data_IF_780457005839
#
_entry.id   IF_780457005839
#
_cell.length_a   1.000
_cell.length_b   1.000
_cell.length_c   1.000
_cell.angle_alpha   90.00
_cell.angle_beta   90.00
_cell.angle_gamma   90.00
#
_symmetry.space_group_name_H-M   'P 1'
#
loop_
_entity.id
_entity.type
_entity.pdbx_description
1 polymer ?
#
# COMPACT_ATOMS: atom_id res chain seq x y z
N UNK A 1 -10.62 10.15 -4.93
CA UNK A 1 -9.76 9.76 -6.64
C UNK A 1 -10.50 8.84 -6.89
N UNK A 2 -10.91 8.89 -8.19
CA UNK A 2 -11.51 7.92 -9.21
C UNK A 2 -10.30 7.21 -9.81
N UNK A 3 -10.32 6.50 -10.51
CA UNK A 3 -8.88 5.45 -11.07
C UNK A 3 -8.80 6.24 -12.37
N UNK A 4 -9.32 7.08 -12.92
CA UNK A 4 -9.41 7.97 -13.74
C UNK A 4 -7.76 9.00 -13.36
N UNK A 5 -8.41 9.73 -12.41
CA UNK A 5 -7.08 10.47 -11.50
C UNK A 5 -6.06 10.21 -11.25
N UNK A 6 -5.91 8.79 -11.16
CA UNK A 6 -4.71 8.48 -10.82
C UNK A 6 -4.05 7.91 -11.50
N UNK A 7 -4.73 7.40 -13.05
CA UNK A 7 -4.07 7.36 -14.02
C UNK A 7 -3.37 8.12 -14.66
N UNK A 8 -4.36 9.51 -14.48
CA UNK A 8 -3.77 10.62 -15.10
C UNK A 8 -2.35 11.39 -13.98
N UNK A 9 -2.53 11.05 -12.66
CA UNK A 9 -1.21 11.35 -12.22
C UNK A 9 0.04 10.57 -11.91
N UNK A 10 -0.18 9.30 -12.39
CA UNK A 10 0.67 8.03 -12.69
C UNK A 10 1.53 8.70 -14.21
N UNK A 11 0.96 9.24 -14.90
CA UNK A 11 1.11 9.68 -16.30
C UNK A 11 1.81 10.77 -16.28
N UNK A 12 1.52 11.61 -15.30
CA UNK A 12 2.54 13.00 -15.26
C UNK A 12 3.16 12.79 -14.18
N UNK A 13 4.00 11.78 -13.82
CA UNK A 13 4.82 11.58 -12.80
C UNK A 13 5.81 10.80 -13.96
N UNK A 14 5.50 9.83 -14.27
CA UNK A 14 5.80 8.96 -15.20
C UNK A 14 6.81 10.34 -16.72
N UNK A 15 6.40 11.37 -17.13
CA UNK A 15 6.24 12.21 -18.03
C UNK A 15 7.32 13.10 -17.28
N UNK A 16 7.45 13.32 -16.09
CA UNK A 16 8.32 14.16 -15.52
C UNK A 16 9.82 13.44 -15.11
N UNK A 17 9.75 11.86 -15.60
CA UNK A 17 11.00 10.89 -15.48
C UNK A 17 10.71 10.50 -13.79
N UNK A 18 9.86 11.08 -13.10
CA UNK A 18 9.46 10.12 -11.66
C UNK A 18 9.48 9.07 -11.52
N UNK A 19 10.08 8.21 -10.43
CA UNK A 19 10.24 7.07 -10.40
C UNK A 19 8.91 6.75 -9.17
N UNK A 20 7.78 6.05 -9.79
CA UNK A 20 6.69 5.77 -9.41
C UNK A 20 6.88 4.07 -8.24
N UNK A 21 6.65 3.74 -7.03
CA UNK A 21 6.66 3.33 -6.70
C UNK A 21 5.64 2.79 -6.25
N UNK A 22 5.07 1.38 -5.71
CA UNK A 22 3.19 0.74 -5.51
C UNK A 22 3.64 -0.49 -4.25
N UNK A 23 2.84 -0.20 -3.34
CA UNK A 23 3.10 -1.03 -2.45
C UNK A 23 1.52 -1.10 -1.93
N UNK A 24 1.10 -2.52 -1.84
CA UNK A 24 -0.15 -3.23 -1.16
C UNK A 24 0.07 -3.44 0.25
N UNK A 25 -1.28 -2.93 1.17
CA UNK A 25 -0.98 -3.33 2.50
C UNK A 25 -2.02 -3.22 3.11
N UNK A 26 -2.37 -3.98 4.47
CA UNK A 26 -3.58 -4.06 5.18
C UNK A 26 -3.54 -3.05 6.12
N UNK A 27 -3.53 -2.12 6.12
CA UNK A 27 -3.14 -0.54 6.77
C UNK A 27 -4.68 -0.55 7.79
N UNK A 28 -5.39 -0.94 8.85
CA UNK A 28 -6.10 -1.24 9.66
C UNK A 28 -6.34 -0.69 10.65
N UNK A 29 -4.74 -0.02 11.37
CA UNK A 29 -4.78 1.02 12.10
C UNK A 29 -3.45 1.80 11.74
N UNK A 30 -3.64 2.83 11.44
CA UNK A 30 -1.58 3.34 11.07
C UNK A 30 -1.27 3.81 12.75
N UNK A 31 -0.48 2.89 13.15
CA UNK A 31 0.56 2.55 14.08
C UNK A 31 1.84 3.13 13.80
N UNK A 32 3.10 3.52 14.80
CA UNK A 32 3.78 4.20 14.13
C UNK A 32 4.68 3.43 13.57
N UNK A 33 4.83 1.84 13.47
CA UNK A 33 5.37 0.85 12.40
C UNK A 33 5.42 0.88 10.97
N UNK A 34 3.89 1.81 10.48
CA UNK A 34 3.54 1.93 9.15
C UNK A 34 4.39 3.32 8.77
N UNK A 35 4.78 4.26 9.65
CA UNK A 35 5.30 5.24 9.45
C UNK A 35 6.59 5.26 8.76
N UNK A 36 7.62 3.71 9.09
CA UNK A 36 9.25 3.84 8.77
C UNK A 36 8.52 2.88 7.80
N UNK A 37 8.30 2.22 7.78
CA UNK A 37 7.31 1.38 5.81
C UNK A 37 7.61 2.12 5.01
N UNK A 38 6.58 2.68 5.09
CA UNK A 38 6.32 4.28 4.31
C UNK A 38 7.38 5.02 3.89
N UNK A 39 7.98 5.30 5.20
CA UNK A 39 9.24 6.20 4.65
C UNK A 39 10.38 5.95 3.88
N UNK A 40 10.57 4.53 4.18
CA UNK A 40 11.59 4.03 3.34
C UNK A 40 10.86 3.55 1.99
N UNK A 41 10.08 3.02 2.04
CA UNK A 41 9.04 2.72 0.54
C UNK A 41 9.09 4.12 -0.39
N UNK A 42 9.36 5.59 0.31
CA UNK A 42 9.26 6.50 -0.31
C UNK A 42 10.36 7.14 -0.54
N UNK A 43 11.58 6.08 -0.14
CA UNK A 43 12.73 6.51 -0.45
C UNK A 43 13.47 5.89 -1.55
N UNK A 44 12.47 4.57 -2.12
CA UNK A 44 12.62 3.89 -3.39
C UNK A 44 11.90 4.53 -4.36
N UNK A 45 11.56 6.11 -4.93
CA UNK A 45 11.31 6.79 -5.54
C UNK A 45 10.14 7.70 -5.05
N UNK A 46 10.33 8.65 -6.04
CA UNK A 46 9.79 10.09 -5.99
C UNK A 46 8.19 10.60 -5.62
N UNK A 47 7.20 9.45 -6.03
CA UNK A 47 6.16 9.16 -5.39
C UNK A 47 5.79 7.22 -5.17
N UNK A 48 5.04 7.37 -3.99
CA UNK A 48 4.44 6.58 -3.37
C UNK A 48 2.94 6.09 -3.50
N UNK A 49 2.46 5.18 -4.24
CA UNK A 49 0.99 4.77 -4.08
C UNK A 49 1.27 3.27 -3.23
N UNK A 50 -0.48 3.30 -2.22
CA UNK A 50 -0.56 2.65 -1.54
C UNK A 50 -1.79 2.15 -1.51
N UNK A 51 -2.35 0.77 -2.08
CA UNK A 51 -2.91 0.21 -2.42
C UNK A 51 -3.53 -0.17 -0.68
N UNK A 52 -4.38 0.18 -0.38
CA UNK A 52 -5.07 0.21 1.23
C UNK A 52 -6.54 -1.34 1.12
N UNK A 53 -6.88 -2.41 1.21
CA UNK A 53 -7.58 -2.88 1.40
C UNK A 53 -8.67 -2.65 2.71
N UNK A 54 -9.38 -2.27 2.74
CA UNK A 54 -10.22 -1.92 3.51
C UNK A 54 -10.72 -3.43 4.43
N UNK A 55 -9.90 -4.17 5.02
CA UNK A 55 -9.79 -5.70 5.23
C UNK A 55 -10.95 -5.74 6.69
N UNK A 56 -12.16 -5.39 6.64
CA UNK A 56 -12.67 -6.15 8.56
C UNK A 56 -12.68 -7.02 8.49
N UNK A 57 -11.82 -8.15 7.04
CA UNK A 57 -11.80 -9.50 7.36
C UNK A 57 -11.02 -10.68 7.67
N UNK A 58 -9.56 -10.18 8.50
CA UNK A 58 -8.80 -10.51 9.31
C UNK A 58 -9.33 -11.49 10.29
N UNK A 59 -10.20 -12.20 10.09
CA UNK A 59 -10.69 -13.29 11.38
C UNK A 59 -11.06 -14.64 11.07
N UNK A 60 -9.96 -15.31 9.69
CA UNK A 60 -9.99 -16.48 9.55
C UNK A 60 -9.09 -17.11 8.87
N UNK A 61 -7.85 -17.44 10.09
CA UNK A 61 -6.85 -18.25 9.84
C UNK A 61 -6.24 -17.99 10.83
N UNK A 62 -6.74 -18.54 11.78
CA UNK A 62 -6.50 -18.93 13.52
C UNK A 62 -7.40 -20.29 13.47
N UNK A 63 -7.11 -21.13 12.92
CA UNK A 63 -7.62 -22.81 13.60
C UNK A 63 -6.98 -23.82 12.20
N UNK A 64 -6.21 -24.06 12.18
CA UNK A 64 -5.39 -25.80 12.49
C UNK A 64 -4.56 -25.99 13.28
N UNK A 65 -5.66 -25.99 14.42
CA UNK A 65 -5.11 -27.40 15.59
C UNK A 65 -5.15 -28.47 14.52
N UNK A 66 -4.18 -29.75 14.58
CA UNK A 66 -4.73 -31.01 13.79
C UNK A 66 -5.44 -31.68 15.64
N UNK A 67 -5.91 -32.47 15.27
CA UNK A 67 -6.38 -33.47 16.35
C UNK A 67 -5.09 -34.67 16.55
N UNK A 68 -4.47 -34.80 17.86
CA UNK A 68 -4.00 -36.04 17.84
C UNK A 68 -3.76 -37.42 17.55
#
# INVERSE_FOLDING_TARGET
MSEEELKQAVAAARKRGEKVVMTNGVFDILHAGHVSYLANARKLGDRLIVAVNSDASTKTSERRNPPR
#
